data_IF_326241280993
#
_entry.id   IF_326241280993
#
_cell.length_a   1.000
_cell.length_b   1.000
_cell.length_c   1.000
_cell.angle_alpha   90.00
_cell.angle_beta   90.00
_cell.angle_gamma   90.00
#
_symmetry.space_group_name_H-M   'P 1'
#
loop_
_entity.id
_entity.type
_entity.pdbx_description
1 polymer ?
#
# COMPACT_ATOMS: atom_id res chain seq x y z
N UNK A 1 -1.02 -12.59 20.60
CA UNK A 1 -1.37 -12.99 19.04
C UNK A 1 -0.61 -12.19 17.74
N UNK A 2 0.54 -12.51 17.21
CA UNK A 2 0.23 -11.67 16.04
C UNK A 2 0.18 -11.54 14.99
N UNK A 3 -0.88 -10.32 14.36
CA UNK A 3 -1.68 -10.65 12.90
C UNK A 3 -0.65 -10.24 11.95
N UNK A 4 -0.31 -10.87 11.02
CA UNK A 4 0.43 -9.86 9.70
C UNK A 4 -0.30 -9.40 8.71
N UNK A 5 0.54 -8.57 8.13
CA UNK A 5 -0.63 -7.73 7.25
C UNK A 5 0.14 -8.49 5.93
N UNK A 6 -0.77 -8.79 5.08
CA UNK A 6 -0.76 -9.59 3.44
C UNK A 6 -0.06 -8.17 2.45
N UNK A 7 0.61 -8.54 1.73
CA UNK A 7 1.07 -7.20 0.69
C UNK A 7 -0.28 -6.99 -0.14
N UNK A 8 -1.58 -7.61 0.15
CA UNK A 8 -2.91 -7.40 -0.75
C UNK A 8 -3.33 -6.39 0.24
N UNK A 9 -3.04 -6.36 1.62
CA UNK A 9 -3.72 -5.66 2.76
C UNK A 9 -2.73 -4.08 2.65
N UNK A 10 -1.71 -4.43 2.08
CA UNK A 10 -1.12 -3.12 2.31
C UNK A 10 -1.22 -2.54 1.13
N UNK A 11 -1.71 -3.01 -0.11
CA UNK A 11 -1.94 -2.49 -1.79
C UNK A 11 -3.44 -1.62 -1.58
N UNK A 12 -4.11 -2.75 -1.13
CA UNK A 12 -5.43 -2.14 -0.55
C UNK A 12 -5.69 -0.85 -0.08
N UNK A 13 -4.69 -0.78 1.49
CA UNK A 13 -4.39 0.58 2.22
C UNK A 13 -4.20 1.71 1.45
N UNK A 14 -3.37 1.40 0.48
CA UNK A 14 -2.89 2.39 -0.43
C UNK A 14 -3.77 2.54 -1.38
N UNK A 15 -4.79 2.10 -2.27
CA UNK A 15 -5.76 2.36 -3.36
C UNK A 15 -6.47 3.10 -2.41
N UNK A 16 -7.24 2.46 -1.83
CA UNK A 16 -8.33 3.61 -0.59
C UNK A 16 -7.99 4.83 -0.19
N UNK A 17 -6.22 5.26 0.42
CA UNK A 17 -5.77 6.38 0.63
C UNK A 17 -5.44 7.66 -0.60
N UNK A 18 -5.59 6.53 -1.60
CA UNK A 18 -4.95 7.48 -2.88
C UNK A 18 -6.51 7.75 -3.07
N UNK A 19 -7.72 7.08 -3.22
CA UNK A 19 -8.74 8.00 -3.46
C UNK A 19 -9.77 8.91 -2.52
N UNK A 20 -8.45 9.15 -1.20
CA UNK A 20 -9.36 10.13 -0.46
C UNK A 20 -8.63 11.30 -0.73
N UNK A 21 -7.80 10.84 -2.29
CA UNK A 21 -6.48 12.63 -2.12
C UNK A 21 -5.40 13.18 -1.10
N UNK A 22 -5.07 13.87 -2.15
CA UNK A 22 -3.43 13.98 -1.14
C UNK A 22 -2.50 13.03 -1.61
N UNK A 23 -1.38 13.35 -0.91
CA UNK A 23 0.06 12.31 -0.92
C UNK A 23 -0.26 11.22 0.30
N UNK A 24 -0.19 9.91 -0.53
CA UNK A 24 0.10 8.55 0.61
C UNK A 24 1.57 8.50 1.29
N UNK A 25 1.21 8.48 2.58
CA UNK A 25 2.72 8.49 3.46
C UNK A 25 2.84 6.99 4.05
N UNK A 26 3.74 6.59 4.62
CA UNK A 26 3.93 5.14 4.88
C UNK A 26 3.21 5.54 6.77
N UNK A 27 3.39 6.81 7.03
CA UNK A 27 2.35 6.97 8.58
C UNK A 27 0.77 6.59 8.10
N UNK A 28 0.22 6.96 7.20
CA UNK A 28 -1.05 7.03 6.50
C UNK A 28 -1.57 5.38 6.39
N UNK A 29 -0.38 4.76 5.92
CA UNK A 29 -0.63 2.92 6.05
C UNK A 29 -0.83 2.64 7.20
N UNK A 30 0.00 3.12 8.52
CA UNK A 30 0.25 2.42 9.62
C UNK A 30 -0.83 2.65 10.77
N UNK A 31 -1.55 4.14 10.37
CA UNK A 31 -2.38 4.44 10.95
C UNK A 31 -3.62 3.40 10.70
N UNK A 32 -4.43 3.37 8.91
CA UNK A 32 -5.29 2.91 8.78
C UNK A 32 -5.17 1.31 8.95
N UNK A 33 -3.78 1.05 9.01
CA UNK A 33 -3.64 -1.08 8.72
C UNK A 33 -3.80 -0.97 10.36
N UNK A 34 -3.17 -0.12 11.34
CA UNK A 34 -2.85 -0.16 12.87
C UNK A 34 -1.59 -1.12 12.93
N UNK A 35 -0.70 -0.98 12.45
CA UNK A 35 0.47 -1.73 11.90
C UNK A 35 2.07 -0.68 12.34
N UNK A 36 3.11 -1.08 12.94
CA UNK A 36 3.89 -0.64 13.07
C UNK A 36 4.85 0.20 12.57
N UNK A 37 5.22 1.08 12.46
CA UNK A 37 6.38 1.90 11.39
C UNK A 37 6.75 0.66 10.60
N UNK A 38 7.85 0.07 11.51
CA UNK A 38 9.10 -0.42 10.86
C UNK A 38 8.22 -1.72 9.98
N UNK A 39 6.92 -2.85 10.16
CA UNK A 39 6.06 -3.47 9.44
C UNK A 39 5.87 -2.80 8.28
N UNK A 40 5.69 -0.96 8.50
CA UNK A 40 5.22 -0.57 7.34
C UNK A 40 6.21 -0.55 5.88
N UNK A 41 7.13 -0.33 6.48
CA UNK A 41 8.63 0.16 6.08
C UNK A 41 9.03 -0.96 5.23
N UNK A 42 9.04 -2.27 6.04
CA UNK A 42 9.61 -3.49 5.42
C UNK A 42 8.84 -4.03 3.85
N UNK A 43 7.47 -3.48 4.55
CA UNK A 43 6.21 -4.53 3.49
C UNK A 43 6.37 -3.13 2.20
N UNK A 44 6.69 -1.66 2.35
CA UNK A 44 6.87 -1.27 1.16
C UNK A 44 8.12 -1.27 0.67
N UNK A 45 9.37 -1.43 0.98
CA UNK A 45 10.26 -2.15 0.76
C UNK A 45 10.08 -3.49 -0.28
N UNK A 46 9.33 -4.12 0.28
CA UNK A 46 8.87 -5.62 -0.71
C UNK A 46 7.88 -5.67 -2.00
N UNK A 47 7.46 -4.07 -1.95
CA UNK A 47 6.31 -3.60 -2.43
C UNK A 47 6.80 -2.86 -3.69
N UNK A 48 8.06 -1.96 -3.11
CA UNK A 48 8.49 -1.50 -4.09
C UNK A 48 9.68 -2.52 -5.00
N UNK A 49 10.66 -3.19 -4.46
CA UNK A 49 10.87 -4.38 -5.21
C UNK A 49 10.39 -5.46 -6.34
N UNK A 50 9.15 -5.06 -6.06
CA UNK A 50 8.18 -6.11 -7.11
C UNK A 50 7.41 -5.17 -7.89
N UNK A 51 7.79 -4.12 -8.26
CA UNK A 51 7.13 -2.97 -8.91
C UNK A 51 5.79 -2.79 -8.56
N UNK A 52 5.18 -3.08 -7.53
CA UNK A 52 3.48 -2.66 -7.32
C UNK A 52 3.44 -1.37 -6.95
N UNK A 53 4.66 -0.70 -6.22
CA UNK A 53 4.59 0.97 -5.89
C UNK A 53 6.10 1.63 -6.26
N UNK A 54 5.97 2.91 -6.51
CA UNK A 54 7.13 3.79 -6.39
C UNK A 54 6.49 4.67 -4.87
N UNK A 55 8.09 4.95 -4.61
CA UNK A 55 8.18 5.60 -3.46
C UNK A 55 9.07 6.93 -3.82
N UNK A 56 8.43 8.22 -3.49
CA UNK A 56 9.58 9.35 -4.19
C UNK A 56 10.41 9.58 -2.58
N UNK A 57 11.52 10.81 -3.10
CA UNK A 57 11.99 11.42 -2.01
C UNK A 57 11.82 11.51 -0.57
N UNK A 58 10.05 11.91 -1.05
CA UNK A 58 9.57 12.45 0.27
C UNK A 58 8.92 11.44 1.25
N UNK A 59 8.94 10.10 0.44
CA UNK A 59 8.08 8.98 1.59
C UNK A 59 7.00 9.22 0.85
N UNK A 60 6.65 9.64 -0.48
CA UNK A 60 5.32 9.72 -1.42
C UNK A 60 4.89 8.36 -1.65
N UNK A 61 4.39 7.74 -1.81
CA UNK A 61 4.09 6.24 -2.19
C UNK A 61 2.44 6.42 -3.32
N UNK A 62 3.31 5.75 -4.71
CA UNK A 62 2.02 5.90 -5.49
C UNK A 62 1.81 4.14 -6.50
N UNK A 63 0.90 3.80 -6.71
CA UNK A 63 0.38 2.78 -7.12
C UNK A 63 1.24 2.67 -8.42
N UNK A 64 1.89 1.26 -8.95
CA UNK A 64 2.12 1.30 -10.29
C UNK A 64 1.24 0.35 -11.14
N UNK A 65 1.60 0.69 -12.58
CA UNK A 65 -0.15 -0.17 -13.53
C UNK A 65 0.23 -2.20 -12.59
N UNK A 66 1.16 -2.21 -12.63
CA UNK A 66 1.40 -3.33 -12.34
C UNK A 66 0.24 -4.04 -11.08
N UNK A 67 0.04 -3.48 -10.15
CA UNK A 67 -1.27 -3.38 -9.42
C UNK A 67 -2.83 -3.11 -9.98
N UNK A 68 -2.83 -2.42 -10.87
CA UNK A 68 -4.16 -1.81 -11.78
C UNK A 68 -4.58 -2.76 -12.58
N UNK A 69 -3.30 -4.07 -13.05
CA UNK A 69 -3.72 -5.00 -13.56
C UNK A 69 -4.00 -6.61 -12.81
N UNK A 70 -3.58 -6.42 -11.09
CA UNK A 70 -3.66 -7.41 -10.41
C UNK A 70 -5.36 -7.58 -10.04
N UNK A 71 -5.71 -9.31 -9.87
CA UNK A 71 -6.94 -9.60 -9.90
C UNK A 71 -7.93 -8.80 -8.45
N UNK A 72 -6.36 -8.95 -7.03
CA UNK A 72 -7.19 -7.91 -6.10
C UNK A 72 -7.86 -6.71 -6.44
N UNK A 73 -7.08 -5.81 -7.41
CA UNK A 73 -7.62 -4.38 -7.58
C UNK A 73 -9.08 -4.63 -8.16
N UNK A 74 -8.92 -5.73 -9.02
CA UNK A 74 -10.10 -6.05 -10.10
C UNK A 74 -11.19 -6.72 -9.36
N UNK A 75 -10.74 -6.92 -8.35
CA UNK A 75 -11.93 -7.96 -6.91
C UNK A 75 -12.60 -6.25 -6.31
N UNK A 76 -12.04 -5.29 -6.38
CA UNK A 76 -12.43 -4.12 -5.74
C UNK A 76 -12.94 -3.21 -6.22
N UNK A 77 -12.79 -3.50 -7.70
CA UNK A 77 -13.91 -2.58 -8.36
C UNK A 77 -14.99 -2.92 -8.75
N UNK A 78 -15.65 -3.66 -8.26
CA UNK A 78 -17.24 -4.96 -8.55
C UNK A 78 -17.73 -4.80 -6.97
N UNK A 79 -17.37 -3.99 -6.39
CA UNK A 79 -17.68 -3.67 -4.72
C UNK A 79 -18.66 -2.58 -4.84
#
# INVERSE_FOLDING_TARGET
MQIRKSAEDYLEAILVLSKQGGAVRSIDIATMLGVSKPSVSHAMKLLREDDYIAMDRYGTVTLLVKYLQHPLHQLQLHR
#
